data_IF_862644184046
#
_entry.id   IF_862644184046
#
_cell.length_a   1.000
_cell.length_b   1.000
_cell.length_c   1.000
_cell.angle_alpha   90.00
_cell.angle_beta   90.00
_cell.angle_gamma   90.00
#
_symmetry.space_group_name_H-M   'P 1'
#
loop_
_entity.id
_entity.type
_entity.pdbx_description
1 polymer ?
#
# COMPACT_ATOMS: atom_id res chain seq x y z
N UNK A 1 8.44 30.67 76.49
CA UNK A 1 9.47 31.60 75.94
C UNK A 1 11.20 30.73 76.53
N UNK A 2 11.98 31.15 74.91
CA UNK A 2 12.79 30.33 74.57
C UNK A 2 12.57 29.41 73.70
N UNK A 3 12.67 29.26 72.47
CA UNK A 3 13.75 29.62 71.95
C UNK A 3 13.86 29.98 70.49
N UNK A 4 15.57 30.72 70.38
CA UNK A 4 15.90 31.47 69.20
C UNK A 4 16.72 31.00 67.95
N UNK A 5 16.51 30.99 66.86
CA UNK A 5 18.10 30.68 65.80
C UNK A 5 18.57 29.74 65.59
N UNK A 6 19.29 29.66 64.22
CA UNK A 6 19.39 30.79 63.61
C UNK A 6 19.65 30.54 62.01
N UNK A 7 20.09 31.02 61.24
CA UNK A 7 21.15 31.39 59.77
C UNK A 7 20.09 30.98 58.44
N UNK A 8 20.29 31.69 57.28
CA UNK A 8 21.35 32.30 56.96
C UNK A 8 20.97 32.86 55.20
N UNK A 9 21.89 34.00 55.08
CA UNK A 9 21.47 34.80 53.70
C UNK A 9 21.97 33.74 52.54
N UNK A 10 21.33 33.17 51.38
CA UNK A 10 21.62 32.51 50.35
C UNK A 10 21.04 33.66 49.18
N UNK A 11 22.40 34.51 48.55
CA UNK A 11 22.58 35.11 47.39
C UNK A 11 22.28 33.68 46.19
N UNK A 12 21.84 34.02 45.17
CA UNK A 12 21.53 34.09 44.07
C UNK A 12 20.72 34.19 42.97
N UNK A 13 20.55 35.26 42.41
CA UNK A 13 19.76 35.38 41.33
C UNK A 13 20.50 35.30 39.91
N UNK A 14 20.30 34.47 39.46
CA UNK A 14 21.19 34.67 38.17
C UNK A 14 20.66 32.83 37.41
N UNK A 15 19.31 33.08 37.25
CA UNK A 15 18.84 31.86 36.39
C UNK A 15 19.07 32.55 34.95
N UNK A 16 20.44 31.90 34.54
CA UNK A 16 20.55 32.15 33.07
C UNK A 16 19.44 32.46 31.95
N UNK A 17 19.39 33.21 30.95
CA UNK A 17 18.13 33.11 30.26
C UNK A 17 18.55 31.79 29.30
N UNK A 18 17.01 31.10 29.23
CA UNK A 18 16.73 30.29 28.17
C UNK A 18 15.70 30.78 27.56
N UNK A 19 15.87 31.19 26.22
CA UNK A 19 15.52 31.84 24.98
C UNK A 19 14.43 30.65 24.38
N UNK A 20 12.38 31.04 24.32
CA UNK A 20 11.88 29.68 23.80
C UNK A 20 12.40 28.96 23.20
N UNK A 21 11.89 27.84 23.39
CA UNK A 21 12.23 26.38 22.46
C UNK A 21 11.78 26.70 21.14
N UNK A 22 12.54 27.06 20.21
CA UNK A 22 12.10 27.17 18.61
C UNK A 22 12.33 25.61 18.29
N UNK A 23 11.35 25.16 18.39
CA UNK A 23 10.98 24.10 17.30
C UNK A 23 10.81 24.42 16.25
N UNK A 24 11.35 25.63 15.45
CA UNK A 24 10.65 25.38 14.09
C UNK A 24 10.84 23.92 13.86
N UNK A 25 9.71 23.19 13.64
CA UNK A 25 9.82 21.53 12.83
C UNK A 25 9.75 21.89 11.83
N UNK A 26 10.94 22.34 11.16
CA UNK A 26 11.23 21.65 9.67
C UNK A 26 11.18 20.44 9.92
N UNK A 27 10.02 19.46 9.37
CA UNK A 27 9.63 19.17 8.93
C UNK A 27 11.18 17.40 8.11
N UNK A 28 11.47 16.98 9.53
CA UNK A 28 11.77 15.42 9.03
C UNK A 28 10.55 14.97 8.93
N UNK A 29 9.57 14.88 8.29
CA UNK A 29 8.80 14.09 8.04
C UNK A 29 9.05 12.65 7.48
N UNK A 30 9.75 11.94 8.40
CA UNK A 30 10.42 10.64 7.69
C UNK A 30 9.69 10.11 6.79
N UNK A 31 10.06 9.99 5.39
CA UNK A 31 9.42 9.55 4.48
C UNK A 31 8.83 7.75 5.00
N UNK A 32 8.57 7.25 5.68
CA UNK A 32 8.55 6.28 7.02
C UNK A 32 6.70 6.56 7.71
N UNK A 33 7.23 7.93 7.84
CA UNK A 33 5.83 8.32 8.64
C UNK A 33 4.67 8.89 7.69
N UNK A 34 4.65 9.26 6.10
CA UNK A 34 3.94 9.57 5.43
C UNK A 34 3.30 8.12 4.79
N UNK A 35 3.98 7.10 4.41
CA UNK A 35 3.91 5.95 4.13
C UNK A 35 2.80 4.93 4.78
N UNK A 36 2.98 5.37 6.50
CA UNK A 36 2.29 4.86 7.45
C UNK A 36 0.69 5.33 7.79
N UNK A 37 0.85 6.90 7.36
CA UNK A 37 -0.28 7.27 7.57
C UNK A 37 -1.20 6.94 6.61
N UNK A 38 -0.48 7.08 4.98
CA UNK A 38 -1.28 6.42 3.58
C UNK A 38 -1.88 4.91 3.78
N UNK A 39 -0.78 4.41 4.18
CA UNK A 39 -1.63 2.77 4.90
C UNK A 39 -2.23 2.70 5.74
N UNK A 40 -2.46 3.55 7.01
CA UNK A 40 -3.70 3.64 7.51
C UNK A 40 -4.99 4.08 6.79
N UNK A 41 -4.64 5.47 6.62
CA UNK A 41 -6.18 5.68 5.49
C UNK A 41 -6.39 5.05 4.36
N UNK A 42 -5.52 4.35 3.73
CA UNK A 42 -6.07 3.03 2.54
C UNK A 42 -6.49 2.21 3.47
N UNK A 43 -6.62 1.69 4.80
CA UNK A 43 -6.89 0.48 5.45
C UNK A 43 -8.40 1.01 6.06
N UNK A 44 -8.68 2.32 6.34
CA UNK A 44 -9.55 3.22 6.99
C UNK A 44 -11.00 2.80 5.80
N UNK A 45 -10.13 3.30 4.60
CA UNK A 45 -11.20 3.53 3.62
C UNK A 45 -11.53 1.83 2.76
N UNK A 46 -10.84 0.26 3.58
CA UNK A 46 -11.05 -1.03 2.82
C UNK A 46 -11.74 -1.57 3.82
N UNK A 47 -11.68 -0.64 5.42
CA UNK A 47 -12.15 -1.33 6.81
C UNK A 47 -13.60 -0.98 6.99
N UNK A 48 -13.69 0.40 6.66
CA UNK A 48 -14.18 1.38 7.41
C UNK A 48 -13.25 2.19 8.57
N UNK A 49 -13.89 3.23 9.05
CA UNK A 49 -13.06 4.04 10.14
C UNK A 49 -13.27 3.64 11.55
N UNK A 50 -14.44 3.08 11.78
CA UNK A 50 -15.07 2.64 13.21
C UNK A 50 -14.68 1.67 13.20
N UNK A 51 -14.60 0.44 12.34
CA UNK A 51 -14.05 -0.95 12.86
C UNK A 51 -12.77 -0.75 12.77
N UNK A 52 -11.91 -0.45 11.83
CA UNK A 52 -10.46 0.10 12.08
C UNK A 52 -10.04 0.55 13.51
N UNK A 53 -10.67 1.12 13.94
CA UNK A 53 -10.57 2.13 15.29
C UNK A 53 -10.62 0.87 16.63
N UNK A 54 -11.88 0.09 15.98
CA UNK A 54 -12.24 -1.14 17.09
C UNK A 54 -11.14 -1.92 16.66
N UNK A 55 -10.45 -2.52 15.77
CA UNK A 55 -9.20 -3.31 15.98
C UNK A 55 -7.85 -2.96 16.13
N UNK A 56 -7.83 -1.26 15.97
CA UNK A 56 -6.77 -0.75 16.88
C UNK A 56 -6.51 -0.42 18.72
N UNK A 57 -7.90 -0.74 19.11
CA UNK A 57 -8.50 -0.70 20.50
C UNK A 57 -8.04 1.17 20.85
N UNK A 58 -8.76 1.98 19.41
CA UNK A 58 -8.56 3.15 19.86
C UNK A 58 -9.95 4.16 19.58
N UNK A 59 -9.94 5.50 19.71
CA UNK A 59 -11.58 6.04 19.31
C UNK A 59 -11.32 6.78 17.89
N UNK A 60 -12.21 6.50 16.96
CA UNK A 60 -11.92 7.05 15.99
C UNK A 60 -11.09 8.69 15.89
N UNK A 61 -11.60 9.15 16.48
CA UNK A 61 -11.36 10.58 16.74
C UNK A 61 -9.26 10.47 16.73
N UNK A 62 -8.76 9.28 17.50
CA UNK A 62 -7.28 9.18 17.76
C UNK A 62 -6.92 8.70 16.29
N UNK A 63 -7.90 7.55 15.56
CA UNK A 63 -7.40 7.37 14.53
C UNK A 63 -7.49 8.24 12.96
N UNK A 64 -8.25 9.32 13.42
CA UNK A 64 -8.00 10.43 12.76
C UNK A 64 -7.02 11.13 12.69
N UNK A 65 -6.62 11.29 14.21
CA UNK A 65 -5.14 12.35 14.00
C UNK A 65 -3.88 11.32 13.55
N UNK A 66 -3.95 10.46 13.77
CA UNK A 66 -3.22 9.32 13.04
C UNK A 66 -2.86 9.66 11.91
N UNK A 67 -3.67 9.55 10.94
CA UNK A 67 -4.60 9.42 9.17
C UNK A 67 -3.85 10.58 8.96
N UNK A 68 -4.04 12.04 9.77
CA UNK A 68 -3.79 13.43 9.73
C UNK A 68 -2.30 13.72 9.82
N UNK A 69 -1.49 13.17 10.91
CA UNK A 69 -0.25 13.17 10.50
C UNK A 69 0.21 14.08 12.40
N UNK A 70 -1.45 14.40 12.67
CA UNK A 70 -1.40 15.11 14.14
C UNK A 70 -0.91 14.25 15.10
N UNK A 71 -0.36 12.76 15.02
CA UNK A 71 0.32 11.82 15.64
C UNK A 71 0.94 10.98 15.23
N UNK A 72 2.44 10.57 15.54
CA UNK A 72 2.47 9.23 14.74
C UNK A 72 1.69 7.74 14.62
N UNK A 73 2.47 7.12 13.53
CA UNK A 73 1.81 6.10 13.56
C UNK A 73 2.67 4.56 13.92
N UNK A 74 2.35 4.23 14.84
CA UNK A 74 3.25 3.17 15.77
C UNK A 74 3.15 1.82 14.39
N UNK A 75 4.16 1.36 14.69
CA UNK A 75 4.73 -0.18 14.14
C UNK A 75 3.07 -1.19 14.42
N UNK A 76 2.74 -0.91 15.81
CA UNK A 76 1.92 -1.80 16.31
C UNK A 76 0.12 -1.54 15.81
N UNK A 77 0.41 -0.44 15.20
CA UNK A 77 -0.73 0.21 14.46
C UNK A 77 -1.23 -0.42 13.22
N UNK A 78 -0.04 -0.67 12.58
CA UNK A 78 0.28 -0.97 11.17
C UNK A 78 0.19 -2.49 11.04
N UNK A 79 0.63 -3.31 11.91
CA UNK A 79 0.86 -4.51 12.17
C UNK A 79 -0.75 -4.94 12.41
N UNK A 80 -1.54 -4.35 13.21
CA UNK A 80 -2.86 -4.87 13.59
C UNK A 80 -3.84 -4.14 12.34
N UNK A 81 -3.43 -3.40 12.04
CA UNK A 81 -4.09 -2.63 10.44
C UNK A 81 -4.02 -3.88 9.43
N UNK A 82 -2.69 -4.23 9.21
CA UNK A 82 -2.40 -5.81 8.25
C UNK A 82 -3.00 -6.53 8.23
N UNK A 83 -3.52 -7.48 9.88
CA UNK A 83 -3.82 -8.15 10.37
C UNK A 83 -5.44 -8.70 10.56
N UNK A 84 -5.92 -7.04 10.24
CA UNK A 84 -6.98 -7.36 10.33
C UNK A 84 -7.59 -7.44 8.98
N UNK A 85 -6.70 -6.54 7.78
CA UNK A 85 -6.92 -6.70 6.83
C UNK A 85 -6.72 -7.99 5.90
N UNK A 86 -6.03 -8.70 6.33
CA UNK A 86 -5.99 -9.84 6.35
C UNK A 86 -6.92 -11.15 6.29
N UNK A 87 -7.92 -11.24 7.59
CA UNK A 87 -8.52 -11.69 8.24
C UNK A 87 -10.06 -10.83 7.19
N UNK A 88 -10.05 -10.01 6.67
CA UNK A 88 -11.09 -9.35 6.12
C UNK A 88 -11.18 -9.57 4.68
N UNK A 89 -9.82 -10.32 4.11
CA UNK A 89 -9.77 -10.75 2.45
C UNK A 89 -10.40 -12.21 2.59
N UNK A 90 -9.71 -13.30 3.91
CA UNK A 90 -9.71 -14.40 4.06
C UNK A 90 -11.48 -14.69 3.40
N UNK A 91 -12.68 -13.89 4.43
CA UNK A 91 -13.53 -14.01 4.73
C UNK A 91 -14.29 -13.61 3.27
N UNK A 92 -13.90 -12.50 2.62
CA UNK A 92 -14.58 -12.27 1.28
C UNK A 92 -13.47 -13.46 0.24
N UNK A 93 -13.09 -13.82 0.53
CA UNK A 93 -12.47 -15.07 -0.59
C UNK A 93 -13.61 -16.08 -0.62
N UNK A 94 -14.11 -16.26 0.59
CA UNK A 94 -14.62 -17.79 1.22
C UNK A 94 -15.80 -17.22 0.80
N UNK A 95 -16.47 -15.96 1.21
CA UNK A 95 -17.54 -15.71 0.34
C UNK A 95 -17.73 -15.77 -1.32
N UNK A 96 -17.01 -15.45 -1.70
CA UNK A 96 -16.67 -15.27 -3.43
C UNK A 96 -16.46 -16.96 -3.58
N UNK A 97 -15.94 -17.95 -3.28
CA UNK A 97 -15.78 -19.33 -3.48
C UNK A 97 -17.34 -19.69 -3.27
N UNK A 98 -18.08 -19.28 -2.27
CA UNK A 98 -19.69 -19.62 -2.27
C UNK A 98 -20.56 -19.34 -3.68
N UNK A 99 -20.25 -17.64 -3.75
CA UNK A 99 -20.85 -17.67 -4.40
C UNK A 99 -20.69 -18.46 -6.08
N UNK A 100 -19.25 -18.53 -5.86
CA UNK A 100 -18.84 -19.50 -7.83
C UNK A 100 -19.63 -20.47 -7.88
N UNK A 101 -19.33 -21.32 -6.38
CA UNK A 101 -20.32 -22.84 -6.08
C UNK A 101 -22.19 -22.26 -6.70
N UNK A 102 -22.37 -21.11 -6.73
CA UNK A 102 -24.12 -21.28 -6.60
C UNK A 102 -24.00 -20.97 -8.43
N UNK A 103 -23.19 -20.21 -8.68
CA UNK A 103 -22.98 -19.37 -10.24
C UNK A 103 -23.17 -21.43 -11.13
N UNK A 104 -24.11 -21.31 -12.23
CA UNK A 104 -24.52 -22.32 -13.05
C UNK A 104 -23.28 -22.98 -13.88
N UNK A 105 -22.74 -24.27 -14.27
CA UNK A 105 -21.84 -24.06 -14.64
C UNK A 105 -21.56 -23.38 -16.22
N UNK A 106 -22.90 -23.25 -16.41
CA UNK A 106 -22.94 -22.67 -18.33
C UNK A 106 -22.87 -21.08 -17.98
N UNK A 107 -23.18 -20.47 -16.81
CA UNK A 107 -22.36 -19.24 -16.67
C UNK A 107 -20.95 -18.44 -16.54
N UNK A 108 -20.78 -19.44 -15.58
CA UNK A 108 -18.60 -20.11 -15.34
C UNK A 108 -18.70 -19.87 -16.93
N UNK A 109 -18.43 -20.90 -17.53
CA UNK A 109 -18.47 -21.08 -19.01
C UNK A 109 -18.40 -19.71 -19.83
N UNK A 110 -19.42 -19.62 -19.93
CA UNK A 110 -19.69 -18.49 -20.63
C UNK A 110 -19.22 -17.30 -20.12
N UNK A 111 -18.57 -16.74 -19.24
CA UNK A 111 -17.79 -15.80 -18.50
C UNK A 111 -16.34 -15.72 -19.07
N UNK A 112 -15.97 -17.49 -18.58
CA UNK A 112 -14.83 -17.70 -19.12
C UNK A 112 -14.00 -17.01 -20.53
N UNK A 113 -14.94 -18.31 -21.65
CA UNK A 113 -15.38 -18.21 -22.76
C UNK A 113 -15.43 -16.71 -23.06
N UNK A 114 -15.81 -15.68 -22.73
CA UNK A 114 -15.98 -13.89 -23.25
C UNK A 114 -14.39 -13.29 -22.75
N UNK A 115 -13.93 -13.96 -21.31
CA UNK A 115 -12.40 -13.31 -21.48
C UNK A 115 -11.10 -14.07 -22.21
N UNK A 116 -11.45 -14.68 -22.69
CA UNK A 116 -10.80 -15.91 -23.91
C UNK A 116 -11.27 -14.99 -25.11
N UNK A 117 -12.24 -14.53 -25.30
CA UNK A 117 -12.69 -14.13 -26.67
C UNK A 117 -11.51 -12.12 -26.60
N UNK A 118 -12.02 -11.91 -25.15
CA UNK A 118 -11.09 -10.59 -25.19
C UNK A 118 -9.68 -10.83 -24.95
N UNK A 119 -9.17 -11.87 -24.58
CA UNK A 119 -7.86 -11.75 -25.03
C UNK A 119 -7.06 -11.89 -26.14
N UNK A 120 -8.37 -12.74 -26.77
CA UNK A 120 -7.74 -12.75 -28.24
C UNK A 120 -8.08 -11.90 -29.03
N UNK A 121 -8.60 -10.85 -28.79
CA UNK A 121 -8.95 -9.72 -29.69
C UNK A 121 -7.35 -8.72 -29.34
N UNK A 122 -7.31 -8.99 -27.83
CA UNK A 122 -5.74 -8.08 -27.72
C UNK A 122 -4.49 -8.83 -28.24
N UNK A 123 -4.31 -9.98 -28.08
CA UNK A 123 -3.32 -10.31 -28.63
C UNK A 123 -3.45 -9.91 -30.51
N UNK A 124 -4.39 -10.59 -31.49
CA UNK A 124 -4.19 -9.64 -32.98
C UNK A 124 -4.52 -8.65 -32.88
N UNK A 125 -4.60 -8.01 -32.06
CA UNK A 125 -4.16 -6.17 -31.84
C UNK A 125 -3.02 -5.86 -32.02
N UNK A 126 -1.84 -6.95 -30.94
CA UNK A 126 -0.65 -6.91 -30.63
C UNK A 126 -0.11 -7.21 -32.07
N UNK A 127 -0.34 -8.25 -32.71
CA UNK A 127 0.33 -8.95 -33.50
C UNK A 127 0.38 -8.06 -35.15
N UNK A 128 -0.85 -7.19 -34.99
CA UNK A 128 -1.10 -6.01 -35.99
C UNK A 128 -0.25 -5.14 -35.60
N UNK A 129 -0.03 -4.72 -34.43
CA UNK A 129 1.14 -3.54 -34.54
C UNK A 129 2.29 -4.11 -34.55
N UNK A 130 2.44 -5.37 -34.11
CA UNK A 130 4.26 -5.64 -34.71
C UNK A 130 4.09 -5.82 -36.10
N UNK A 131 3.35 -6.34 -36.79
CA UNK A 131 3.52 -6.28 -38.02
C UNK A 131 3.67 -5.08 -38.85
N UNK A 132 3.01 -3.58 -38.18
CA UNK A 132 2.83 -2.61 -38.95
C UNK A 132 3.84 -1.98 -38.48
N UNK A 133 5.04 -1.86 -37.27
CA UNK A 133 5.98 -1.78 -37.26
C UNK A 133 7.35 -2.12 -37.99
N UNK A 134 7.05 -3.59 -38.74
CA UNK A 134 8.00 -4.24 -39.23
C UNK A 134 8.03 -3.58 -40.63
N UNK A 135 6.53 -3.34 -41.52
CA UNK A 135 6.49 -2.50 -42.34
C UNK A 135 6.68 -0.81 -42.45
N UNK A 136 6.62 -0.41 -41.64
CA UNK A 136 7.49 0.86 -42.02
C UNK A 136 8.84 1.13 -40.94
N UNK A 137 9.15 0.20 -40.80
CA UNK A 137 11.10 -0.38 -40.91
C UNK A 137 11.90 -0.47 -41.96
N UNK A 138 10.81 -0.85 -43.12
CA UNK A 138 11.70 -1.30 -44.38
C UNK A 138 12.04 -2.21 -44.71
N UNK A 139 12.04 -3.33 -43.75
CA UNK A 139 12.96 -4.68 -43.52
C UNK A 139 11.40 -5.82 -44.75
N UNK A 140 11.36 -5.65 -45.66
CA UNK A 140 10.97 -6.59 -46.14
C UNK A 140 10.75 -7.95 -45.90
N UNK A 141 9.35 -9.05 -46.08
CA UNK A 141 9.97 -10.05 -45.69
C UNK A 141 11.34 -11.07 -46.87
N UNK A 142 12.21 -10.00 -47.65
CA UNK A 142 13.20 -10.92 -48.81
C UNK A 142 14.59 -11.22 -48.27
N UNK A 143 14.24 -11.24 -46.82
CA UNK A 143 15.45 -11.71 -45.95
C UNK A 143 15.57 -13.59 -45.69
N UNK A 144 15.36 -14.20 -46.27
CA UNK A 144 15.20 -15.24 -46.80
C UNK A 144 16.55 -15.46 -46.90
N UNK A 145 17.40 -16.31 -46.21
CA UNK A 145 18.89 -17.20 -46.82
C UNK A 145 19.85 -16.01 -45.90
N UNK A 146 20.15 -15.88 -44.30
CA UNK A 146 21.18 -16.07 -43.74
C UNK A 146 21.07 -16.85 -42.22
N UNK A 147 21.96 -18.13 -42.17
CA UNK A 147 22.16 -18.70 -40.88
C UNK A 147 22.35 -17.57 -40.00
N UNK A 148 21.67 -17.56 -39.23
CA UNK A 148 22.08 -17.66 -37.52
C UNK A 148 21.35 -17.26 -36.45
N UNK A 149 20.36 -18.47 -35.66
CA UNK A 149 19.49 -18.12 -34.70
C UNK A 149 20.63 -17.68 -33.62
N UNK A 150 19.90 -16.36 -32.66
CA UNK A 150 19.70 -17.28 -30.88
C UNK A 150 18.42 -17.07 -30.62
N UNK A 151 17.96 -17.94 -30.08
CA UNK A 151 16.99 -18.04 -29.22
C UNK A 151 16.71 -17.03 -28.27
N UNK A 152 15.32 -16.80 -28.31
CA UNK A 152 14.65 -15.69 -27.39
C UNK A 152 13.69 -16.62 -27.31
N UNK A 153 13.21 -17.98 -27.51
CA UNK A 153 11.89 -18.58 -27.53
C UNK A 153 12.02 -19.18 -26.02
N UNK A 154 12.39 -19.19 -24.92
CA UNK A 154 11.83 -20.10 -23.97
C UNK A 154 12.02 -19.66 -22.68
N UNK A 155 11.23 -18.85 -22.15
CA UNK A 155 10.30 -18.49 -21.07
C UNK A 155 9.12 -18.38 -20.46
N UNK A 156 8.40 -19.46 -21.11
CA UNK A 156 6.84 -20.05 -20.34
C UNK A 156 6.62 -21.30 -20.59
N UNK A 157 7.13 -21.91 -19.98
CA UNK A 157 6.72 -23.27 -19.52
C UNK A 157 7.20 -24.16 -18.15
N UNK A 158 6.29 -24.46 -17.13
CA UNK A 158 7.00 -25.07 -16.08
C UNK A 158 7.05 -24.19 -14.75
N UNK A 159 5.68 -23.55 -13.82
CA UNK A 159 5.65 -24.21 -12.55
C UNK A 159 4.17 -24.45 -12.46
N UNK A 160 3.92 -26.15 -12.45
CA UNK A 160 3.08 -27.12 -11.66
C UNK A 160 3.33 -26.93 -9.93
#
# INVERSE_FOLDING_TARGET
MISAAPTEASKDTTLTVTKPCSANREQVAYPIEVARMMGLDTAAGLFGKIRLADELCITVRNLNYKINGERGASDADVVAAARGLEQRAERLLAHAQKLRAVVSPAVSDAVTAARLRQASTVLAHCDHVERFAYERQGVGLDAIEREDTPSCFSQYALCE
#
